data_IF_774114475803
#
_entry.id   IF_774114475803
#
_cell.length_a   1.000
_cell.length_b   1.000
_cell.length_c   1.000
_cell.angle_alpha   90.00
_cell.angle_beta   90.00
_cell.angle_gamma   90.00
#
_symmetry.space_group_name_H-M   'P 1'
#
loop_
_entity.id
_entity.type
_entity.pdbx_description
1 polymer ?
#
# COMPACT_ATOMS: atom_id res chain seq x y z
N UNK A 1 -34.35 17.43 -1.71
CA UNK A 1 -33.45 16.44 -2.36
C UNK A 1 -32.26 16.81 -1.53
N UNK A 2 -32.30 15.60 -0.51
CA UNK A 2 -30.38 15.62 -0.86
C UNK A 2 -29.96 14.57 -1.31
N UNK A 3 -28.78 15.40 -2.03
CA UNK A 3 -28.26 14.26 -2.71
C UNK A 3 -27.57 13.07 -1.89
N UNK A 4 -27.73 12.24 -2.10
CA UNK A 4 -26.98 10.70 -1.27
C UNK A 4 -26.06 10.98 -1.86
N UNK A 5 -25.20 11.01 -1.25
CA UNK A 5 -23.52 11.40 -1.45
C UNK A 5 -23.64 9.28 -1.30
N UNK A 6 -22.99 9.28 -2.67
CA UNK A 6 -22.92 7.84 -3.16
C UNK A 6 -21.44 7.05 -2.55
N UNK A 7 -21.51 6.48 -1.60
CA UNK A 7 -20.47 6.05 -0.54
C UNK A 7 -20.14 4.84 -1.21
N UNK A 8 -18.14 4.73 -1.59
CA UNK A 8 -17.49 3.90 -1.80
C UNK A 8 -17.91 2.27 -1.16
N UNK A 9 -18.08 1.28 -2.11
CA UNK A 9 -18.79 0.39 -1.89
C UNK A 9 -16.86 -0.61 -1.29
N UNK A 10 -16.97 -2.02 -0.53
CA UNK A 10 -15.57 -2.36 -0.24
C UNK A 10 -14.92 -2.60 -1.92
N UNK A 11 -16.16 -3.05 -2.81
CA UNK A 11 -15.29 -3.35 -4.02
C UNK A 11 -14.88 -2.13 -5.26
N UNK A 12 -15.23 -1.39 -4.38
CA UNK A 12 -14.94 -0.04 -5.54
C UNK A 12 -13.83 1.01 -5.05
N UNK A 13 -13.37 0.32 -3.73
CA UNK A 13 -11.61 0.18 -3.04
C UNK A 13 -10.76 -0.59 -3.96
N UNK A 14 -11.51 -1.78 -3.90
CA UNK A 14 -10.93 -2.92 -4.60
C UNK A 14 -10.55 -2.93 -5.72
N UNK A 15 -11.17 -2.34 -6.71
CA UNK A 15 -10.87 -1.74 -8.14
C UNK A 15 -9.99 -0.31 -8.17
N UNK A 16 -10.53 0.55 -7.53
CA UNK A 16 -9.12 1.42 -7.54
C UNK A 16 -7.77 1.33 -6.72
N UNK A 17 -7.67 0.34 -6.26
CA UNK A 17 -6.44 0.04 -5.73
C UNK A 17 -5.42 -0.88 -6.83
N UNK A 18 -6.44 -1.74 -8.02
CA UNK A 18 -5.89 -1.91 -9.30
C UNK A 18 -5.83 -1.13 -10.08
N UNK A 19 -6.96 0.01 -10.01
CA UNK A 19 -6.05 0.83 -11.39
C UNK A 19 -5.08 1.72 -10.85
N UNK A 20 -5.08 2.40 -9.41
CA UNK A 20 -3.29 3.00 -8.94
C UNK A 20 -2.57 1.86 -9.12
N UNK A 21 -2.26 0.83 -8.44
CA UNK A 21 -1.55 -0.21 -8.81
C UNK A 21 -0.71 -0.12 -9.99
N UNK A 22 -1.67 -0.80 -11.80
CA UNK A 22 -1.72 -0.74 -12.60
C UNK A 22 -0.88 1.02 -13.38
N UNK A 23 -1.68 2.19 -12.77
CA UNK A 23 -0.54 3.48 -13.28
C UNK A 23 0.28 4.05 -13.02
N UNK A 24 0.68 3.45 -11.57
CA UNK A 24 1.94 3.49 -11.06
C UNK A 24 3.43 2.49 -11.17
N UNK A 25 2.50 1.32 -11.96
CA UNK A 25 3.59 0.43 -12.62
C UNK A 25 3.83 0.42 -13.61
N UNK A 26 3.26 1.49 -14.87
CA UNK A 26 3.48 2.09 -15.87
C UNK A 26 4.65 3.51 -15.35
N UNK A 27 4.99 4.01 -14.76
CA UNK A 27 6.15 4.75 -14.21
C UNK A 27 7.12 4.72 -13.51
N UNK A 28 6.73 3.45 -12.58
CA UNK A 28 7.79 2.87 -11.48
C UNK A 28 8.39 1.57 -11.49
N UNK A 29 7.62 0.89 -12.07
CA UNK A 29 8.16 -0.35 -12.63
C UNK A 29 9.27 -0.46 -13.60
N UNK A 30 10.50 -1.53 -12.99
CA UNK A 30 11.66 -1.38 -13.96
C UNK A 30 11.24 -2.26 -14.58
N UNK A 31 12.14 -2.57 -15.99
CA UNK A 31 11.46 -3.53 -17.31
C UNK A 31 11.47 -4.65 -16.59
N UNK A 32 12.97 -5.07 -15.45
CA UNK A 32 12.81 -6.28 -14.63
C UNK A 32 11.91 -6.78 -14.00
N UNK A 33 10.94 -6.26 -13.44
CA UNK A 33 10.07 -6.53 -12.15
C UNK A 33 10.05 -5.95 -11.27
N UNK A 34 11.00 -4.95 -11.10
CA UNK A 34 11.85 -4.89 -9.32
C UNK A 34 10.90 -3.40 -9.23
N UNK A 35 9.99 -3.22 -8.06
CA UNK A 35 9.45 -2.20 -7.52
C UNK A 35 10.10 -1.51 -6.23
N UNK A 36 9.80 -0.69 -6.59
CA UNK A 36 10.36 0.84 -5.18
C UNK A 36 10.47 0.02 -4.38
N UNK A 37 9.57 -0.78 -3.75
CA UNK A 37 9.86 -0.91 -1.80
C UNK A 37 11.03 -1.87 -1.96
N UNK A 38 11.36 -3.08 -2.74
CA UNK A 38 12.17 -3.97 -3.01
C UNK A 38 13.63 -3.22 -2.63
N UNK A 39 14.32 -1.96 -3.43
CA UNK A 39 14.96 -0.85 -3.71
C UNK A 39 15.14 -0.36 -1.52
N UNK A 40 13.51 0.11 -1.56
CA UNK A 40 13.39 0.89 -0.47
C UNK A 40 13.85 0.13 1.01
N UNK A 41 13.65 -1.01 0.80
CA UNK A 41 13.77 -1.82 1.85
C UNK A 41 15.51 -2.22 1.93
N UNK A 42 16.10 -2.35 0.69
CA UNK A 42 17.57 -2.96 0.14
C UNK A 42 18.25 -1.68 1.19
N UNK A 43 17.84 -0.61 0.62
CA UNK A 43 18.58 1.23 1.39
C UNK A 43 18.18 0.90 2.81
N UNK A 44 17.64 0.81 3.20
CA UNK A 44 16.90 0.94 4.62
C UNK A 44 17.35 0.09 5.35
N UNK A 45 18.03 -1.57 5.38
CA UNK A 45 18.80 -2.37 5.98
C UNK A 45 20.16 -2.15 5.99
N UNK A 46 20.85 -1.45 4.74
CA UNK A 46 22.26 -1.09 4.54
C UNK A 46 22.59 0.24 5.56
N UNK A 47 21.39 1.31 5.58
CA UNK A 47 21.62 2.56 5.90
C UNK A 47 21.73 2.20 7.77
N UNK A 48 20.95 1.31 8.42
CA UNK A 48 20.14 0.91 9.33
C UNK A 48 21.01 -0.29 10.68
N UNK A 49 21.34 -0.90 9.46
CA UNK A 49 21.93 -2.55 9.97
C UNK A 49 20.87 -3.24 10.02
N UNK A 50 19.45 -3.09 9.71
CA UNK A 50 17.99 -3.93 10.22
C UNK A 50 18.05 -4.60 9.02
N UNK A 51 17.25 -5.92 8.91
CA UNK A 51 17.09 -7.09 7.82
C UNK A 51 15.23 -6.78 7.89
N UNK A 52 14.99 -5.98 7.42
CA UNK A 52 13.43 -6.13 6.84
C UNK A 52 13.56 -6.69 5.31
N UNK A 53 12.20 -7.65 5.32
CA UNK A 53 11.87 -8.05 4.37
C UNK A 53 11.03 -6.94 3.37
N UNK A 54 10.67 -7.28 2.33
CA UNK A 54 9.83 -5.91 1.21
C UNK A 54 8.23 -6.43 1.69
N UNK A 55 7.73 -7.30 2.54
CA UNK A 55 6.84 -7.82 2.97
C UNK A 55 6.11 -7.00 4.48
N UNK A 56 7.60 -7.00 5.16
CA UNK A 56 7.72 -5.96 6.30
C UNK A 56 7.48 -4.24 6.22
N UNK A 57 8.58 -4.45 4.49
CA UNK A 57 8.17 -3.13 4.18
C UNK A 57 6.65 -2.28 3.96
N UNK A 58 5.69 -3.33 2.88
CA UNK A 58 4.99 -2.88 2.88
C UNK A 58 3.51 -3.23 4.08
N UNK A 59 4.09 -3.78 5.35
CA UNK A 59 3.60 -3.97 6.32
C UNK A 59 3.79 -2.49 7.22
N UNK A 60 5.00 -1.79 6.90
CA UNK A 60 5.01 -0.61 7.90
C UNK A 60 4.02 0.42 7.16
N UNK A 61 4.19 0.68 5.84
CA UNK A 61 3.34 1.49 4.86
C UNK A 61 2.04 1.28 5.31
N UNK A 62 1.36 0.19 5.53
CA UNK A 62 -0.35 -0.33 5.74
C UNK A 62 -0.06 0.67 7.06
N UNK A 63 0.23 0.34 8.02
CA UNK A 63 0.30 0.72 9.76
C UNK A 63 0.29 2.55 9.26
N UNK A 64 1.27 3.25 8.82
CA UNK A 64 0.96 4.78 8.63
C UNK A 64 -0.31 5.16 7.94
N UNK A 65 -0.71 4.38 7.36
CA UNK A 65 -2.11 4.81 6.99
C UNK A 65 -3.68 4.69 7.62
N UNK A 66 -3.03 3.50 8.57
CA UNK A 66 -4.04 3.15 8.98
C UNK A 66 -3.84 4.38 10.18
N UNK A 67 -2.89 4.70 10.52
CA UNK A 67 -2.47 5.66 12.07
C UNK A 67 -3.20 7.00 11.31
N UNK A 68 -2.65 7.21 10.12
CA UNK A 68 -2.85 8.63 9.34
C UNK A 68 -4.60 8.48 9.50
N UNK A 69 -5.56 7.54 9.25
CA UNK A 69 -6.98 7.49 9.22
C UNK A 69 -7.63 7.97 11.14
N UNK A 70 -7.06 6.92 12.08
CA UNK A 70 -7.12 7.31 12.84
C UNK A 70 -6.86 8.50 13.73
N UNK A 71 -5.92 9.45 12.98
CA UNK A 71 -5.40 10.45 13.59
C UNK A 71 -6.25 11.09 13.72
N UNK A 72 -7.72 11.60 13.04
CA UNK A 72 -8.71 12.15 13.17
C UNK A 72 -10.23 11.60 13.58
N UNK A 73 -10.30 11.14 14.14
CA UNK A 73 -11.12 10.24 14.70
C UNK A 73 -12.82 10.49 13.85
N UNK A 74 -13.26 11.72 13.88
CA UNK A 74 -14.29 12.53 13.35
C UNK A 74 -14.40 12.58 11.75
N UNK A 75 -13.48 11.92 10.94
CA UNK A 75 -13.33 12.28 9.60
C UNK A 75 -12.85 11.09 8.63
N UNK A 76 -13.47 10.58 7.85
CA UNK A 76 -13.21 10.14 6.44
C UNK A 76 -12.26 10.50 5.88
N UNK A 77 -10.78 9.35 5.91
CA UNK A 77 -9.87 9.80 4.80
C UNK A 77 -9.45 8.80 3.79
N UNK A 78 -10.10 9.27 2.70
CA UNK A 78 -10.39 8.22 1.52
C UNK A 78 -9.12 8.00 1.02
N UNK A 79 -8.01 8.55 0.85
CA UNK A 79 -6.72 8.23 0.70
C UNK A 79 -6.32 7.19 1.56
N UNK A 80 -6.03 7.29 2.62
CA UNK A 80 -5.65 6.82 3.63
C UNK A 80 -6.57 5.06 3.92
N UNK A 81 -7.97 4.98 3.45
CA UNK A 81 -8.54 4.04 3.25
C UNK A 81 -7.98 2.90 2.03
N UNK A 82 -8.14 3.88 0.96
CA UNK A 82 -7.13 3.18 -0.41
C UNK A 82 -6.02 2.40 -0.49
N UNK A 83 -5.17 3.49 0.32
CA UNK A 83 -3.77 3.12 0.05
C UNK A 83 -3.40 1.55 1.07
N UNK A 84 -4.19 2.00 2.27
CA UNK A 84 -4.26 0.86 3.54
C UNK A 84 -4.97 -0.87 2.37
N UNK A 85 -6.02 -0.60 1.19
CA UNK A 85 -6.31 -1.41 0.74
C UNK A 85 -5.28 -2.01 -0.09
N UNK A 86 -4.51 -0.88 -1.02
CA UNK A 86 -3.51 -1.25 -2.28
C UNK A 86 -2.00 -1.98 -1.43
N UNK A 87 -1.74 -1.32 -0.38
CA UNK A 87 -0.55 -1.88 0.56
C UNK A 87 -0.56 -3.30 0.80
N UNK A 88 -2.03 -3.69 1.42
CA UNK A 88 -2.34 -4.76 1.61
C UNK A 88 -2.35 -6.13 0.74
N UNK A 89 -2.90 -5.53 -0.31
CA UNK A 89 -2.48 -6.69 -1.74
C UNK A 89 -1.10 -6.66 -2.12
N UNK A 90 -0.58 -5.80 -2.11
CA UNK A 90 1.22 -5.43 -1.87
C UNK A 90 1.83 -6.29 -1.59
N UNK A 91 1.65 -6.47 0.00
CA UNK A 91 1.99 -7.02 1.39
C UNK A 91 1.79 -8.68 1.12
N UNK A 92 0.56 -9.23 0.56
CA UNK A 92 -0.03 -10.13 0.28
C UNK A 92 0.70 -10.69 -0.82
N UNK A 93 1.28 -10.29 -2.28
CA UNK A 93 2.07 -10.56 -3.15
C UNK A 93 3.31 -10.84 -2.51
N UNK A 94 4.26 -9.68 -1.96
CA UNK A 94 5.49 -9.64 -1.23
C UNK A 94 5.68 -11.14 -0.64
N UNK A 95 4.47 -11.58 0.79
CA UNK A 95 4.59 -12.80 1.30
C UNK A 95 4.43 -13.93 0.29
N UNK A 96 3.70 -13.75 -0.85
CA UNK A 96 3.09 -15.04 -1.98
C UNK A 96 4.83 -15.39 -2.58
N UNK A 97 5.11 -14.76 -2.82
CA UNK A 97 6.83 -14.91 -3.67
C UNK A 97 7.78 -15.16 -2.32
N UNK A 98 7.53 -15.32 -1.43
CA UNK A 98 8.63 -15.97 0.09
C UNK A 98 9.07 -14.94 0.76
N UNK A 99 8.73 -13.92 0.81
CA UNK A 99 9.09 -12.90 1.91
C UNK A 99 8.17 -13.06 3.30
N UNK A 100 8.02 -14.02 3.61
CA UNK A 100 7.68 -14.30 5.00
C UNK A 100 8.33 -15.19 5.01
N UNK A 101 9.78 -14.67 6.46
CA UNK A 101 11.16 -15.54 6.58
C UNK A 101 11.39 -14.99 7.49
#
# INVERSE_FOLDING_TARGET
>A
MTDLIEVKKSTDFLQAAIDVQAERGKQYDAPDGTRSMAKTVQAFNAITGHHLTEAEGWLLMQIVKDVRQWQNPDKFHEDSALDGVAYASLKAEALAAGGAQ
#
